data_IF_554689326752
#
_entry.id   IF_554689326752
#
_cell.length_a   1.000
_cell.length_b   1.000
_cell.length_c   1.000
_cell.angle_alpha   90.00
_cell.angle_beta   90.00
_cell.angle_gamma   90.00
#
_symmetry.space_group_name_H-M   'P 1'
#
loop_
_entity.id
_entity.type
_entity.pdbx_description
1 polymer ?
#
# COMPACT_ATOMS: atom_id res chain seq x y z
N UNK A 1 0.03 18.24 15.43
CA UNK A 1 -0.56 17.32 14.32
C UNK A 1 -1.39 15.87 14.60
N UNK A 2 -0.89 14.74 15.81
CA UNK A 2 -1.22 13.50 16.02
C UNK A 2 -3.39 14.00 16.58
N UNK A 3 -3.00 15.12 17.33
CA UNK A 3 -4.79 14.87 17.67
C UNK A 3 -5.38 15.78 16.38
N UNK A 4 -4.88 16.09 15.75
CA UNK A 4 -5.84 16.85 14.41
C UNK A 4 -6.59 15.41 13.93
N UNK A 5 -5.31 14.59 13.18
CA UNK A 5 -5.34 13.15 12.90
C UNK A 5 -6.17 12.18 13.76
N UNK A 6 -6.81 12.35 14.98
CA UNK A 6 -7.33 11.46 15.70
C UNK A 6 -8.83 12.28 15.79
N UNK A 7 -8.41 13.75 15.85
CA UNK A 7 -10.36 13.84 15.24
C UNK A 7 -10.72 13.83 13.95
N UNK A 8 -10.29 13.70 12.84
CA UNK A 8 -10.02 13.03 11.80
C UNK A 8 -10.89 11.43 11.69
N UNK A 9 -10.58 10.77 12.70
CA UNK A 9 -10.59 9.41 12.97
C UNK A 9 -9.62 8.53 12.45
N UNK A 10 -8.14 9.08 11.93
CA UNK A 10 -7.67 8.23 11.78
C UNK A 10 -6.54 6.95 12.53
N UNK A 11 -6.86 5.81 12.80
CA UNK A 11 -5.86 5.05 13.57
C UNK A 11 -4.59 4.72 13.74
N UNK A 12 -4.24 4.86 12.61
CA UNK A 12 -2.53 4.52 12.53
C UNK A 12 -1.93 5.53 11.49
N UNK A 13 -0.77 6.05 11.81
CA UNK A 13 0.20 7.20 10.73
C UNK A 13 1.32 6.28 10.12
N UNK A 14 1.74 6.80 8.78
CA UNK A 14 2.92 6.10 8.39
C UNK A 14 2.84 6.60 6.94
N UNK A 15 4.37 6.53 6.53
CA UNK A 15 4.83 7.37 5.30
C UNK A 15 5.13 7.09 3.71
N UNK A 16 4.58 4.95 4.20
CA UNK A 16 4.95 4.82 2.90
C UNK A 16 3.67 4.22 1.93
N UNK A 17 2.94 4.13 2.53
CA UNK A 17 1.65 3.47 1.79
C UNK A 17 1.30 4.28 0.64
N UNK A 18 1.32 5.62 0.42
CA UNK A 18 0.93 6.76 -0.40
C UNK A 18 2.19 7.10 -0.69
N UNK A 19 2.31 7.26 -1.97
CA UNK A 19 1.64 6.50 -2.91
C UNK A 19 1.64 5.16 -3.41
N UNK A 20 2.09 4.15 -2.71
CA UNK A 20 2.30 2.74 -3.11
C UNK A 20 1.00 2.13 -3.36
N UNK A 21 0.18 1.84 -2.93
CA UNK A 21 -0.93 1.43 -2.61
C UNK A 21 -1.61 2.63 -4.27
N UNK A 22 -1.41 3.87 -4.41
CA UNK A 22 -2.09 4.08 -5.73
C UNK A 22 -1.63 3.63 -6.99
N UNK A 23 -0.26 3.58 -7.24
CA UNK A 23 0.65 3.08 -7.94
C UNK A 23 0.15 1.33 -7.82
N UNK A 24 -0.27 0.87 -7.35
CA UNK A 24 -0.36 -1.04 -7.35
C UNK A 24 -1.89 -0.96 -7.67
N UNK A 25 -2.57 -0.37 -7.44
CA UNK A 25 -3.91 -0.16 -8.09
C UNK A 25 -3.84 0.30 -9.99
N UNK A 26 -3.22 1.29 -9.97
CA UNK A 26 -3.12 1.35 -11.36
C UNK A 26 -2.12 0.21 -12.20
N UNK A 27 -1.38 -0.12 -11.70
CA UNK A 27 -0.95 -1.79 -11.69
C UNK A 27 -1.72 -2.80 -11.58
N UNK A 28 -2.93 -2.18 -11.98
CA UNK A 28 -4.19 -3.68 -11.84
C UNK A 28 -3.43 -4.93 -10.53
N UNK A 29 -2.72 -4.13 -9.39
CA UNK A 29 -2.33 -5.67 -8.32
C UNK A 29 -3.28 -5.43 -7.42
N UNK A 30 -3.36 -6.91 -7.06
CA UNK A 30 -3.96 -6.74 -5.63
C UNK A 30 -2.92 -6.31 -4.62
N UNK A 31 -3.44 -5.39 -3.80
CA UNK A 31 -2.72 -4.31 -2.34
C UNK A 31 -3.54 -4.30 -1.13
N UNK A 32 -2.34 -4.59 -0.11
CA UNK A 32 -2.95 -4.95 1.16
C UNK A 32 -1.67 -4.19 2.32
N UNK A 33 -2.34 -4.24 3.03
CA UNK A 33 -1.02 -3.50 3.94
C UNK A 33 -1.27 -4.03 5.43
N UNK A 34 0.11 -4.63 5.65
CA UNK A 34 0.40 -4.95 7.40
C UNK A 34 0.47 -4.14 8.18
N UNK A 35 -0.44 -3.26 8.66
CA UNK A 35 0.38 -2.02 9.68
C UNK A 35 1.33 -2.64 10.68
N UNK A 36 2.15 -2.42 11.20
CA UNK A 36 3.15 -3.13 12.45
C UNK A 36 3.46 -1.45 13.32
N UNK A 37 2.53 -1.47 14.37
CA UNK A 37 2.61 -0.76 15.34
C UNK A 37 3.95 -0.74 16.29
N UNK A 38 4.60 0.70 16.32
CA UNK A 38 6.03 0.33 16.77
C UNK A 38 5.85 1.07 18.07
N UNK A 39 4.65 2.15 18.02
CA UNK A 39 4.37 3.26 19.25
C UNK A 39 3.32 3.85 19.12
N UNK A 40 3.01 4.95 20.08
CA UNK A 40 1.65 5.46 19.82
C UNK A 40 1.66 6.92 19.40
N UNK A 41 2.68 7.56 18.38
CA UNK A 41 3.22 8.48 18.25
C UNK A 41 3.56 9.89 19.62
N UNK A 42 3.32 11.13 19.01
CA UNK A 42 3.62 11.93 20.15
C UNK A 42 2.40 12.34 20.85
N UNK A 43 0.76 11.36 20.62
CA UNK A 43 -0.13 12.26 21.17
C UNK A 43 -0.74 11.78 22.60
N UNK A 44 0.03 10.41 22.99
CA UNK A 44 -0.20 9.60 24.64
C UNK A 44 0.36 10.72 25.60
N UNK A 45 -0.03 10.90 26.50
CA UNK A 45 0.03 11.78 27.82
C UNK A 45 1.15 10.87 28.61
N UNK A 46 2.45 11.62 29.22
CA UNK A 46 2.85 10.99 30.25
C UNK A 46 3.57 9.27 29.55
N UNK A 47 4.07 10.37 27.96
CA UNK A 47 4.84 8.78 27.26
C UNK A 47 5.48 9.43 25.79
N UNK A 48 6.59 9.64 26.32
CA UNK A 48 7.60 10.26 25.29
C UNK A 48 8.32 8.65 24.38
N UNK A 49 7.94 8.83 23.11
CA UNK A 49 7.77 7.97 22.16
C UNK A 49 10.21 7.83 21.92
N UNK A 50 10.76 7.07 22.33
CA UNK A 50 11.91 6.94 22.17
C UNK A 50 12.36 6.02 20.77
N UNK A 51 13.80 6.40 20.63
CA UNK A 51 13.96 5.82 19.19
C UNK A 51 14.75 3.99 19.66
N UNK A 52 15.04 3.68 20.96
CA UNK A 52 15.05 2.19 21.41
C UNK A 52 13.98 1.91 21.41
N UNK A 53 13.12 2.13 22.10
CA UNK A 53 11.50 1.52 22.27
C UNK A 53 10.87 0.54 20.60
N UNK A 54 11.28 2.53 19.80
CA UNK A 54 10.65 2.28 17.97
C UNK A 54 11.53 0.79 17.75
N UNK A 55 12.72 0.58 18.30
CA UNK A 55 13.63 -0.35 16.88
C UNK A 55 13.43 -1.41 17.86
N UNK A 56 13.46 -1.67 19.21
CA UNK A 56 12.95 -3.07 19.69
C UNK A 56 11.30 -3.22 19.30
N UNK A 57 10.83 -2.71 19.27
CA UNK A 57 9.30 -2.74 18.94
C UNK A 57 9.46 -3.50 17.57
N UNK A 58 10.19 -2.90 16.27
CA UNK A 58 10.69 -2.70 14.83
C UNK A 58 10.84 -4.60 15.12
N UNK A 59 11.85 -4.84 16.08
CA UNK A 59 12.48 -6.41 15.63
C UNK A 59 11.52 -7.45 15.89
N UNK A 60 11.10 -7.52 17.19
CA UNK A 60 9.82 -8.30 17.41
C UNK A 60 8.40 -8.14 16.20
N UNK A 61 8.14 -6.82 15.77
CA UNK A 61 6.82 -7.12 15.26
C UNK A 61 7.28 -7.63 13.57
N UNK A 62 8.75 -7.36 13.27
CA UNK A 62 9.55 -7.97 11.85
C UNK A 62 9.39 -9.52 11.64
N UNK A 63 9.93 -10.08 13.33
CA UNK A 63 9.78 -11.87 13.54
C UNK A 63 8.32 -12.26 13.24
N UNK A 64 7.12 -11.43 13.70
CA UNK A 64 5.95 -12.01 13.94
C UNK A 64 5.34 -11.72 12.58
N UNK A 65 5.80 -10.44 11.45
CA UNK A 65 5.48 -10.46 10.25
C UNK A 65 5.89 -11.76 9.29
N UNK A 66 7.67 -11.81 9.29
CA UNK A 66 8.13 -12.75 8.70
C UNK A 66 6.92 -14.20 8.68
N UNK A 67 6.52 -14.19 10.02
CA UNK A 67 5.89 -15.95 10.30
C UNK A 67 4.56 -15.42 9.63
N UNK A 68 3.54 -14.14 9.81
CA UNK A 68 2.23 -14.22 9.22
C UNK A 68 2.94 -14.16 7.63
N UNK A 69 3.36 -13.70 6.98
CA UNK A 69 3.54 -14.12 5.68
C UNK A 69 3.83 -15.10 4.91
N UNK A 70 4.47 -15.70 6.04
CA UNK A 70 5.08 -17.63 5.37
C UNK A 70 3.19 -18.61 5.69
N UNK A 71 2.67 -17.81 6.44
CA UNK A 71 0.89 -18.49 6.32
C UNK A 71 0.21 -17.89 5.57
N UNK A 72 0.30 -16.67 5.46
CA UNK A 72 -0.84 -15.98 4.56
C UNK A 72 -0.51 -16.51 2.69
N UNK A 73 0.86 -16.49 2.15
CA UNK A 73 1.25 -17.06 0.77
C UNK A 73 0.26 -18.17 0.87
N UNK A 74 0.33 -19.38 1.86
CA UNK A 74 0.01 -20.22 1.73
C UNK A 74 -1.45 -20.40 1.51
N UNK A 75 -2.33 -19.61 1.71
CA UNK A 75 -3.92 -19.46 1.98
C UNK A 75 -4.08 -18.50 0.41
N UNK A 76 -3.10 -17.70 -0.02
CA UNK A 76 -3.50 -17.25 -1.42
C UNK A 76 -3.20 -17.69 -2.62
N UNK A 77 -4.89 -17.80 -3.11
CA UNK A 77 -5.20 -18.49 -4.27
C UNK A 77 -4.59 -17.40 -5.72
N UNK A 78 -3.81 -17.60 -6.06
CA UNK A 78 -3.37 -16.79 -7.02
C UNK A 78 -3.60 -16.77 -8.54
N UNK A 79 -4.40 -18.14 -8.79
CA UNK A 79 -5.37 -18.73 -9.92
C UNK A 79 -6.20 -18.66 -10.43
N UNK A 80 -7.51 -18.37 -9.14
CA UNK A 80 -9.04 -17.71 -9.20
C UNK A 80 -9.09 -16.18 -8.82
N UNK A 81 -8.55 -15.13 -9.30
CA UNK A 81 -8.01 -13.48 -9.31
C UNK A 81 -9.97 -13.18 -9.25
N UNK A 82 -10.73 -13.38 -8.67
CA UNK A 82 -12.68 -12.97 -8.66
C UNK A 82 -12.63 -11.68 -8.46
N UNK A 83 -11.57 -10.63 -7.79
CA UNK A 83 -11.37 -8.96 -7.69
C UNK A 83 -11.49 -8.15 -8.51
N UNK A 84 -11.99 -6.85 -8.22
CA UNK A 84 -11.92 -5.84 -9.45
C UNK A 84 -11.02 -5.43 -9.64
N UNK A 85 -9.72 -5.35 -8.93
CA UNK A 85 -8.28 -4.84 -8.79
C UNK A 85 -8.02 -5.08 -10.02
N UNK A 86 -7.85 -6.28 -10.85
CA UNK A 86 -7.73 -6.37 -12.15
C UNK A 86 -8.19 -6.26 -13.35
N UNK A 87 -9.17 -5.11 -13.27
CA UNK A 87 -9.56 -4.60 -14.36
C UNK A 87 -9.94 -3.08 -14.00
N UNK A 88 -8.99 -2.48 -12.89
CA UNK A 88 -8.88 -1.29 -12.34
C UNK A 88 -8.74 0.21 -12.97
N UNK A 89 -7.78 -0.32 -13.96
CA UNK A 89 -7.64 0.67 -15.13
C UNK A 89 -8.43 0.93 -16.50
N UNK A 90 -9.15 -0.27 -16.96
CA UNK A 90 -10.27 -0.55 -17.69
C UNK A 90 -10.75 1.03 -18.79
N UNK A 91 -11.26 1.82 -17.66
CA UNK A 91 -11.76 3.13 -17.61
C UNK A 91 -11.17 4.01 -17.31
N UNK A 92 -10.23 3.91 -16.65
CA UNK A 92 -9.34 5.20 -16.07
C UNK A 92 -8.68 5.96 -16.74
N UNK A 93 -8.40 5.12 -18.53
CA UNK A 93 -7.56 6.39 -19.62
C UNK A 93 -8.34 6.86 -20.16
N UNK A 94 -8.32 8.27 -19.92
CA UNK A 94 -9.16 9.35 -20.90
C UNK A 94 -8.22 9.81 -22.21
N UNK A 95 -6.90 9.65 -22.10
CA UNK A 95 -6.26 9.99 -23.13
C UNK A 95 -6.71 9.51 -24.39
N UNK A 96 -7.34 9.79 -25.60
CA UNK A 96 -7.43 9.65 -26.55
C UNK A 96 -6.05 8.91 -27.22
N UNK A 97 -6.44 7.51 -27.65
CA UNK A 97 -5.41 6.96 -28.39
C UNK A 97 -4.29 7.44 -29.42
N UNK A 98 -5.18 8.28 -30.06
CA UNK A 98 -4.10 8.91 -31.54
C UNK A 98 -3.12 10.38 -30.47
N UNK A 99 -3.55 10.43 -29.20
CA UNK A 99 -2.81 11.49 -29.01
C UNK A 99 -1.76 10.70 -28.04
N UNK A 100 -1.47 9.55 -27.69
CA UNK A 100 -0.63 9.27 -26.74
C UNK A 100 0.83 8.97 -27.50
N UNK A 101 2.05 9.94 -27.20
CA UNK A 101 3.27 9.46 -28.16
C UNK A 101 3.71 8.21 -27.75
N UNK A 102 4.23 7.57 -29.09
CA UNK A 102 4.73 6.56 -28.92
C UNK A 102 6.19 6.24 -28.24
N UNK A 103 6.32 7.42 -27.43
CA UNK A 103 7.35 7.54 -26.20
C UNK A 103 7.11 6.78 -24.59
N UNK A 104 5.61 7.47 -24.55
CA UNK A 104 4.66 7.41 -23.50
C UNK A 104 4.27 5.92 -23.24
N UNK A 105 3.41 5.25 -24.60
CA UNK A 105 3.30 4.17 -24.97
C UNK A 105 4.63 2.99 -24.79
N UNK A 106 5.65 3.06 -24.76
CA UNK A 106 6.65 1.86 -24.81
C UNK A 106 6.69 2.44 -23.04
N UNK A 107 6.99 3.32 -22.29
CA UNK A 107 6.98 3.36 -21.21
C UNK A 107 5.82 2.82 -20.40
N UNK A 108 4.72 3.18 -20.81
CA UNK A 108 3.80 2.37 -19.58
C UNK A 108 2.74 1.22 -20.18
N UNK A 109 3.78 0.42 -21.08
CA UNK A 109 3.11 -0.57 -21.83
C UNK A 109 2.83 -1.72 -21.09
N UNK A 110 3.59 -2.04 -19.93
CA UNK A 110 3.02 -3.13 -18.90
C UNK A 110 1.95 -2.89 -18.01
N UNK A 111 1.84 -1.32 -18.34
CA UNK A 111 0.43 -1.30 -17.58
C UNK A 111 -0.99 -1.13 -18.24
N UNK A 112 -0.27 -0.32 -19.49
CA UNK A 112 -1.87 0.37 -20.05
C UNK A 112 -2.04 -0.41 -21.44
N UNK A 113 -1.21 -1.67 -21.47
CA UNK A 113 -1.44 -2.40 -23.23
C UNK A 113 -2.22 -3.48 -23.07
N UNK A 114 -2.66 -3.85 -22.07
CA UNK A 114 -4.32 -4.31 -22.29
C UNK A 114 -4.98 -3.83 -22.82
N UNK A 115 -5.25 -2.39 -22.88
CA UNK A 115 -6.29 -1.50 -23.18
C UNK A 115 -6.14 -0.63 -24.23
N UNK A 116 -4.99 -0.53 -24.91
CA UNK A 116 -4.72 0.54 -25.98
C UNK A 116 -4.37 -0.22 -27.11
#
# INVERSE_FOLDING_TARGET
ESQVYRKLGFDIIGMTAIPEAKLAREAEMCYTTIGLVTDYDVWKENHEVTIEEVLENMKLNTEKCKRLIKLIVKKIDVTHRQCFCKDALKYAILTKKEKIKKQTYQKLKLLIGKYL
#
